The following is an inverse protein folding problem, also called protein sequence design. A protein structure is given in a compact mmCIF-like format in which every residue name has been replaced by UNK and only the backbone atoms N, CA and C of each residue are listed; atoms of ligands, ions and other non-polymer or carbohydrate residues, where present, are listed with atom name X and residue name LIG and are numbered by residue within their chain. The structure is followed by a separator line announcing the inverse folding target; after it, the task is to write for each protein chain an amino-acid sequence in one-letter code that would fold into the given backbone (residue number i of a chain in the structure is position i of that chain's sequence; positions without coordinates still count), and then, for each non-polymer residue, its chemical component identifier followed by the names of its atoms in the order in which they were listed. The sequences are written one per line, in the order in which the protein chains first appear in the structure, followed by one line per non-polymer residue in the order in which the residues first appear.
data_IF_713939513042
#
_entry.id   IF_713939513042
#
_cell.length_a   1.000
_cell.length_b   1.000
_cell.length_c   1.000
_cell.angle_alpha   90.00
_cell.angle_beta   90.00
_cell.angle_gamma   90.00
#
_symmetry.space_group_name_H-M   'P 1'
#
loop_
_entity.id
_entity.type
_entity.pdbx_description
1 polymer ?
#
# COMPACT_ATOMS: atom_id res chain seq x y z
N UNK A 1 56.23 -57.28 -48.31
CA UNK A 1 56.51 -57.71 -46.74
C UNK A 1 54.98 -57.25 -46.04
N UNK A 2 53.82 -58.49 -45.94
CA UNK A 2 52.90 -58.17 -44.91
C UNK A 2 53.94 -57.68 -43.53
N UNK A 3 53.52 -56.66 -42.93
CA UNK A 3 54.13 -56.44 -41.24
C UNK A 3 53.77 -58.07 -40.34
N UNK A 4 55.08 -58.66 -40.00
CA UNK A 4 54.46 -59.62 -38.74
C UNK A 4 53.66 -59.38 -37.49
N UNK A 5 53.56 -57.67 -37.44
CA UNK A 5 52.68 -57.47 -36.16
C UNK A 5 51.17 -56.92 -36.72
N UNK A 6 50.46 -57.31 -37.84
CA UNK A 6 49.51 -57.51 -38.13
C UNK A 6 47.80 -57.29 -37.16
N UNK A 7 48.57 -58.64 -36.27
CA UNK A 7 47.47 -59.20 -35.63
C UNK A 7 47.86 -58.30 -33.81
N UNK A 8 48.69 -57.68 -33.45
CA UNK A 8 48.57 -56.93 -32.54
C UNK A 8 47.94 -55.86 -32.72
N UNK A 9 48.21 -54.69 -33.55
CA UNK A 9 47.92 -53.72 -34.52
C UNK A 9 46.42 -53.61 -34.58
N UNK A 10 45.79 -55.11 -34.91
CA UNK A 10 44.57 -54.78 -35.52
C UNK A 10 43.33 -55.05 -33.91
N UNK A 11 44.37 -55.95 -32.73
CA UNK A 11 44.07 -55.68 -31.44
C UNK A 11 43.88 -54.50 -30.46
N UNK A 12 44.89 -53.38 -31.24
CA UNK A 12 45.32 -52.18 -29.78
C UNK A 12 44.40 -51.36 -30.94
N UNK A 13 43.99 -51.54 -32.18
CA UNK A 13 42.86 -50.42 -32.77
C UNK A 13 41.16 -51.04 -32.03
N UNK A 14 40.94 -51.83 -32.22
CA UNK A 14 40.05 -52.45 -31.41
C UNK A 14 39.90 -52.26 -30.47
N UNK A 15 40.58 -52.38 -28.77
CA UNK A 15 41.08 -51.98 -27.95
C UNK A 15 40.84 -50.47 -27.98
N UNK A 16 41.40 -49.16 -29.07
CA UNK A 16 40.99 -47.97 -28.87
C UNK A 16 39.96 -47.60 -29.19
N UNK A 17 39.54 -48.34 -30.21
CA UNK A 17 38.18 -48.09 -30.77
C UNK A 17 36.94 -48.14 -29.63
N UNK A 18 36.81 -49.47 -28.89
CA UNK A 18 36.08 -49.39 -27.71
C UNK A 18 36.22 -48.61 -26.60
N UNK A 19 37.26 -48.20 -26.24
CA UNK A 19 37.88 -47.41 -24.88
C UNK A 19 37.08 -45.72 -25.40
N UNK A 20 37.38 -45.26 -26.67
CA UNK A 20 37.35 -44.04 -27.54
C UNK A 20 35.64 -44.45 -27.52
N UNK A 21 34.66 -45.10 -28.36
CA UNK A 21 32.84 -44.97 -27.64
C UNK A 21 32.62 -44.81 -26.55
N UNK A 22 33.61 -45.99 -25.75
CA UNK A 22 33.05 -45.81 -24.45
C UNK A 22 33.34 -44.68 -23.52
N UNK A 23 34.30 -43.78 -23.83
CA UNK A 23 34.67 -42.18 -23.59
C UNK A 23 33.23 -41.22 -24.11
N UNK A 24 32.71 -41.42 -25.83
CA UNK A 24 32.09 -40.80 -25.95
C UNK A 24 31.34 -40.90 -25.80
N UNK A 25 30.12 -41.88 -25.15
CA UNK A 25 29.19 -42.13 -24.65
C UNK A 25 29.07 -41.55 -23.11
N UNK A 26 29.88 -41.91 -22.56
CA UNK A 26 30.16 -41.42 -21.44
C UNK A 26 29.90 -39.61 -21.33
N UNK A 27 30.76 -39.12 -22.43
CA UNK A 27 30.47 -37.85 -22.93
C UNK A 27 29.58 -37.49 -22.93
N UNK A 28 28.39 -37.71 -23.60
CA UNK A 28 27.35 -37.14 -24.39
C UNK A 28 25.97 -37.57 -23.22
N UNK A 29 26.50 -38.98 -22.59
CA UNK A 29 25.75 -38.68 -21.66
C UNK A 29 25.84 -38.19 -20.04
N UNK A 30 26.90 -37.91 -19.88
CA UNK A 30 27.04 -36.62 -18.85
C UNK A 30 26.58 -35.19 -19.63
N UNK A 31 26.35 -34.85 -20.50
CA UNK A 31 25.89 -33.92 -21.28
C UNK A 31 24.49 -33.39 -20.88
N UNK A 32 23.63 -34.87 -21.50
CA UNK A 32 22.44 -35.18 -21.64
C UNK A 32 21.65 -34.85 -20.15
N UNK A 33 22.58 -35.23 -18.91
CA UNK A 33 22.14 -35.48 -17.87
C UNK A 33 21.94 -34.04 -17.09
N UNK A 34 23.16 -33.24 -17.75
CA UNK A 34 23.32 -31.80 -17.20
C UNK A 34 22.41 -31.29 -17.96
N UNK A 35 22.24 -31.17 -19.12
CA UNK A 35 21.72 -30.19 -20.06
C UNK A 35 20.43 -30.41 -19.08
N UNK A 36 19.56 -31.61 -19.51
CA UNK A 36 17.88 -31.46 -19.55
C UNK A 36 17.17 -31.08 -18.34
N UNK A 37 18.21 -30.95 -16.69
CA UNK A 37 17.66 -31.13 -16.01
C UNK A 37 18.12 -29.59 -14.92
N UNK A 38 18.74 -28.99 -15.25
CA UNK A 38 19.20 -27.53 -14.66
C UNK A 38 17.97 -26.70 -15.52
N UNK A 39 18.37 -26.65 -16.60
CA UNK A 39 17.33 -25.52 -17.35
C UNK A 39 15.73 -25.12 -17.06
N UNK A 40 15.25 -26.80 -17.19
CA UNK A 40 13.97 -27.03 -16.88
C UNK A 40 13.59 -26.67 -15.34
N UNK A 41 14.57 -26.89 -14.37
CA UNK A 41 14.56 -26.70 -13.01
C UNK A 41 14.20 -25.20 -12.30
N UNK A 42 15.59 -24.80 -13.50
CA UNK A 42 15.64 -22.97 -13.21
C UNK A 42 14.53 -22.24 -13.75
N UNK A 43 13.73 -22.94 -14.92
CA UNK A 43 12.95 -21.61 -15.31
C UNK A 43 11.68 -22.58 -14.45
N UNK A 44 11.27 -23.58 -13.73
CA UNK A 44 10.19 -23.26 -13.16
C UNK A 44 10.28 -22.62 -11.94
N UNK A 45 11.42 -22.63 -11.15
CA UNK A 45 11.71 -21.44 -9.41
C UNK A 45 11.45 -20.56 -10.35
N UNK A 46 11.69 -19.84 -11.45
CA UNK A 46 11.82 -18.55 -12.16
C UNK A 46 10.31 -18.28 -12.21
N UNK A 47 9.84 -18.85 -12.82
CA UNK A 47 8.22 -19.07 -12.99
C UNK A 47 7.39 -18.52 -11.64
N UNK A 48 7.91 -19.61 -10.49
CA UNK A 48 6.96 -19.60 -9.25
C UNK A 48 7.29 -18.48 -8.61
N UNK A 49 9.21 -17.64 -8.76
CA UNK A 49 9.24 -16.63 -8.43
C UNK A 49 8.00 -15.79 -8.94
N UNK A 50 8.40 -15.33 -10.36
CA UNK A 50 7.51 -14.38 -11.44
C UNK A 50 6.49 -14.88 -10.78
N UNK A 51 5.36 -15.25 -10.50
CA UNK A 51 4.05 -15.50 -10.36
C UNK A 51 3.65 -15.21 -8.79
N UNK A 52 4.53 -15.08 -8.18
CA UNK A 52 4.14 -14.73 -6.57
C UNK A 52 4.71 -12.87 -6.85
N UNK A 53 6.08 -12.67 -7.80
CA UNK A 53 6.13 -11.22 -7.48
C UNK A 53 4.63 -9.96 -8.28
N UNK A 54 4.00 -10.84 -9.42
CA UNK A 54 3.36 -10.81 -9.87
C UNK A 54 2.15 -10.28 -9.42
N UNK A 55 1.36 -11.34 -8.82
CA UNK A 55 0.73 -10.84 -7.71
C UNK A 55 0.33 -10.20 -6.30
N UNK A 56 2.01 -10.06 -5.93
CA UNK A 56 2.62 -9.05 -4.80
C UNK A 56 2.30 -7.82 -5.78
N UNK A 57 2.68 -7.66 -6.85
CA UNK A 57 2.98 -6.28 -7.64
C UNK A 57 1.23 -5.46 -7.85
N UNK A 58 0.55 -7.00 -8.56
CA UNK A 58 -1.11 -6.23 -8.34
C UNK A 58 -2.12 -5.97 -7.24
N UNK A 59 -1.37 -6.74 -5.82
CA UNK A 59 -2.03 -6.62 -4.68
C UNK A 59 -1.49 -5.14 -4.91
N UNK A 60 -0.56 -4.88 -4.77
CA UNK A 60 -0.09 -3.23 -4.30
C UNK A 60 -0.69 -2.47 -5.24
N UNK A 61 -0.94 -2.94 -6.46
CA UNK A 61 -1.42 -1.76 -7.56
C UNK A 61 -3.10 -1.54 -6.70
N UNK A 62 -3.83 -2.14 -6.60
CA UNK A 62 -5.07 -2.79 -6.12
C UNK A 62 -4.93 -1.34 -5.11
N UNK A 63 -4.10 -2.43 -4.04
CA UNK A 63 -4.43 -1.40 -2.75
C UNK A 63 -4.27 0.07 -2.73
N UNK A 64 -3.10 1.05 -3.49
CA UNK A 64 -2.61 1.91 -4.03
C UNK A 64 -3.86 2.35 -4.45
N UNK A 65 -5.10 2.08 -5.50
CA UNK A 65 -5.83 2.70 -5.65
C UNK A 65 -6.89 3.05 -4.91
N UNK A 66 -7.26 2.03 -3.97
CA UNK A 66 -7.74 2.03 -2.48
C UNK A 66 -7.35 3.58 -1.88
N UNK A 67 -6.33 3.33 -1.84
CA UNK A 67 -5.92 4.80 -1.04
C UNK A 67 -6.19 5.71 -1.76
N UNK A 68 -5.93 5.92 -2.91
CA UNK A 68 -6.00 7.67 -3.77
C UNK A 68 -7.58 7.58 -3.58
N UNK A 69 -8.73 7.00 -3.56
CA UNK A 69 -9.85 7.15 -3.64
C UNK A 69 -10.13 7.70 -2.00
N UNK A 70 -9.53 6.96 -0.72
CA UNK A 70 -9.68 7.36 0.44
C UNK A 70 -9.43 8.91 0.56
N UNK A 71 -8.12 9.15 0.09
CA UNK A 71 -7.49 10.39 -0.31
C UNK A 71 -8.34 11.43 -0.64
N UNK A 72 -9.29 11.20 -1.93
CA UNK A 72 -9.96 11.91 -2.40
C UNK A 72 -11.41 12.33 -1.49
N UNK A 73 -11.53 11.45 -0.82
CA UNK A 73 -12.90 11.60 -0.12
C UNK A 73 -12.62 12.53 1.54
N UNK A 74 -11.26 12.05 1.60
CA UNK A 74 -11.40 12.61 2.92
C UNK A 74 -10.65 14.14 2.83
N UNK A 75 -9.90 14.50 1.33
CA UNK A 75 -10.23 15.94 1.11
C UNK A 75 -11.20 16.56 0.28
N UNK A 76 -12.27 15.77 0.56
CA UNK A 76 -14.35 16.44 0.37
C UNK A 76 -14.76 16.79 1.44
N UNK A 77 -14.22 16.47 2.33
CA UNK A 77 -14.28 16.60 4.07
C UNK A 77 -14.65 17.85 3.83
N UNK A 78 -13.41 18.37 3.54
CA UNK A 78 -13.31 19.90 3.99
C UNK A 78 -14.27 20.79 3.15
N UNK A 79 -14.92 20.74 1.90
CA UNK A 79 -15.75 21.56 0.65
C UNK A 79 -17.20 20.46 0.90
N UNK A 80 -17.94 20.37 1.87
CA UNK A 80 -19.87 20.30 1.67
C UNK A 80 -20.01 21.09 1.50
N UNK A 81 -20.27 21.61 0.24
CA UNK A 81 -21.52 22.39 -0.23
C UNK A 81 -23.17 22.18 0.01
N UNK A 82 -23.36 21.27 0.63
CA UNK A 82 -24.51 20.60 1.39
C UNK A 82 -24.13 19.78 2.54
N UNK A 83 -25.19 19.30 3.57
CA UNK A 83 -24.89 18.42 4.26
C UNK A 83 -25.02 17.20 4.17
N UNK A 84 -26.22 17.08 2.84
CA UNK A 84 -26.33 15.38 2.47
C UNK A 84 -25.13 14.91 1.53
N UNK A 85 -24.58 15.75 1.34
CA UNK A 85 -22.93 15.32 0.73
C UNK A 85 -21.83 14.80 1.61
N UNK A 86 -21.56 15.59 2.99
CA UNK A 86 -21.51 15.15 4.26
C UNK A 86 -21.54 13.54 4.44
N UNK A 87 -22.72 13.63 4.48
CA UNK A 87 -23.17 12.43 5.04
C UNK A 87 -22.89 11.26 3.65
N UNK A 88 -22.92 11.47 3.19
CA UNK A 88 -22.75 10.15 1.40
C UNK A 88 -20.89 10.03 1.71
N UNK A 89 -20.57 11.54 1.30
CA UNK A 89 -19.11 11.15 1.85
C UNK A 89 -18.03 10.18 2.72
N UNK A 90 -18.72 10.44 4.12
CA UNK A 90 -18.49 9.73 5.27
C UNK A 90 -18.91 7.75 4.89
N UNK A 91 -20.07 7.82 4.30
CA UNK A 91 -20.17 6.35 4.17
C UNK A 91 -19.41 5.66 3.13
N UNK A 92 -19.04 6.62 1.78
CA UNK A 92 -18.03 6.45 1.15
C UNK A 92 -16.87 6.13 1.70
N UNK A 93 -16.37 7.10 2.62
CA UNK A 93 -15.04 6.82 3.22
C UNK A 93 -14.93 5.74 4.09
N UNK A 94 -15.99 5.14 4.51
CA UNK A 94 -16.11 4.15 6.08
C UNK A 94 -16.23 3.06 4.42
N UNK A 95 -16.73 2.55 3.62
CA UNK A 95 -16.89 1.91 2.65
C UNK A 95 -15.55 1.17 1.99
N UNK A 96 -14.76 2.52 1.91
CA UNK A 96 -13.53 2.39 1.02
C UNK A 96 -12.37 1.72 2.07
N UNK A 97 -12.09 2.36 3.45
CA UNK A 97 -11.54 2.18 3.91
C UNK A 97 -12.15 0.41 4.94
N UNK A 98 -13.17 0.25 4.65
CA UNK A 98 -13.77 -1.06 5.66
C UNK A 98 -12.93 -2.43 3.78
N UNK A 99 -13.28 -1.78 2.62
CA UNK A 99 -12.52 -2.61 1.83
C UNK A 99 -11.00 -2.82 1.65
N UNK A 100 -10.11 -1.62 1.96
CA UNK A 100 -9.06 -1.39 1.64
C UNK A 100 -8.22 -2.74 3.22
N UNK A 101 -9.36 -2.89 4.01
CA UNK A 101 -8.74 -3.22 5.62
C UNK A 101 -9.13 -4.89 5.15
N UNK A 102 -10.24 -5.08 4.69
CA UNK A 102 -10.50 -6.83 4.16
C UNK A 102 -9.13 -7.18 3.48
N UNK A 103 -8.66 -6.19 2.47
CA UNK A 103 -7.94 -6.28 1.37
C UNK A 103 -6.88 -7.35 2.05
N UNK A 104 -6.19 -6.61 3.20
CA UNK A 104 -5.03 -7.24 3.70
C UNK A 104 -4.94 -8.91 4.37
N UNK A 105 -4.37 -9.42 3.56
CA UNK A 105 -3.89 -10.66 4.55
C UNK A 105 -3.85 -10.72 6.19
N UNK A 106 -4.61 -11.39 6.44
CA UNK A 106 -4.26 -11.14 8.52
C UNK A 106 -3.47 -12.68 8.56
N UNK A 107 -2.71 -13.12 7.44
CA UNK A 107 -2.00 -14.48 8.08
C UNK A 107 -0.47 -14.27 7.46
N UNK A 108 -0.48 -12.52 6.47
CA UNK A 108 0.89 -12.27 6.14
C UNK A 108 1.71 -12.36 7.31
N UNK A 109 2.49 -13.01 7.78
CA UNK A 109 3.85 -12.82 8.62
C UNK A 109 5.28 -11.55 8.89
N UNK A 110 5.67 -11.22 7.34
CA UNK A 110 5.63 -10.38 6.79
C UNK A 110 5.89 -9.05 7.84
N UNK A 111 6.95 -7.70 7.54
CA UNK A 111 6.54 -6.54 7.81
C UNK A 111 5.56 -6.00 6.61
N UNK A 112 4.76 -6.40 5.64
CA UNK A 112 4.36 -5.91 4.72
C UNK A 112 2.86 -5.74 5.84
N UNK A 113 2.05 -6.71 6.61
CA UNK A 113 1.01 -6.40 6.89
C UNK A 113 1.08 -5.77 7.48
N UNK A 114 2.01 -5.34 9.00
CA UNK A 114 2.04 -3.74 9.85
C UNK A 114 2.10 -2.51 8.85
N UNK A 115 2.46 -2.64 7.68
CA UNK A 115 3.07 -1.69 7.01
C UNK A 115 1.65 -1.41 5.98
N UNK A 116 0.52 -2.09 5.46
CA UNK A 116 -0.68 -1.98 5.39
C UNK A 116 -1.90 -1.84 6.23
N UNK A 117 -1.73 -2.25 7.85
CA UNK A 117 -2.66 -2.05 8.42
C UNK A 117 -2.18 -0.64 9.03
N UNK A 118 -0.95 0.07 8.98
CA UNK A 118 -0.20 1.42 9.57
C UNK A 118 -1.22 2.39 8.58
N UNK A 119 -0.70 1.88 7.13
CA UNK A 119 -1.75 2.95 6.27
C UNK A 119 -3.34 3.09 6.03
N UNK A 120 -3.91 2.16 6.77
CA UNK A 120 -5.30 2.27 6.79
C UNK A 120 -5.51 2.78 8.46
N UNK A 121 -4.80 2.18 9.35
CA UNK A 121 -5.23 3.12 10.51
C UNK A 121 -4.78 4.72 10.63
N UNK A 122 -3.67 5.20 9.46
CA UNK A 122 -3.59 6.69 9.52
C UNK A 122 -4.75 7.46 8.71
N UNK A 123 -5.33 6.78 7.89
CA UNK A 123 -6.45 7.22 7.65
C UNK A 123 -7.89 7.36 8.52
N UNK A 124 -7.91 6.30 9.00
CA UNK A 124 -8.69 6.88 10.48
C UNK A 124 -8.11 7.38 11.49
N UNK A 125 -7.15 7.94 11.43
CA UNK A 125 -6.49 8.77 12.15
C UNK A 125 -6.97 10.29 11.45
N UNK A 126 -6.50 10.39 10.23
CA UNK A 126 -6.82 11.30 9.65
C UNK A 126 -8.36 12.17 9.58
N UNK A 127 -9.47 10.92 9.18
CA UNK A 127 -10.73 11.57 9.31
C UNK A 127 -11.15 11.62 10.81
N UNK A 128 -10.72 11.32 11.49
CA UNK A 128 -11.08 11.99 13.27
C UNK A 128 -10.91 13.07 13.28
N UNK A 129 -9.35 13.27 13.19
CA UNK A 129 -8.78 14.73 13.53
C UNK A 129 -9.22 15.92 12.25
N UNK A 130 -10.11 15.59 11.13
CA UNK A 130 -10.56 16.31 10.65
C UNK A 130 -12.32 16.67 11.17
N UNK A 131 -12.57 15.70 11.43
CA UNK A 131 -13.87 15.84 12.75
C UNK A 131 -13.81 16.98 13.50
N UNK A 132 -12.50 16.15 14.42
CA UNK A 132 -12.44 16.81 16.08
C UNK A 132 -11.82 19.06 15.38
N UNK A 133 -11.14 19.24 13.85
CA UNK A 133 -11.01 20.59 13.71
C UNK A 133 -12.08 21.29 12.95
N UNK A 134 -13.12 20.09 11.77
CA UNK A 134 -14.44 20.87 12.00
C UNK A 134 -14.94 21.69 13.22
N UNK A 135 -15.20 20.86 13.93
CA UNK A 135 -15.96 21.04 15.55
C UNK A 135 -15.50 21.77 16.22
N UNK A 136 -14.01 22.17 16.22
CA UNK A 136 -13.25 23.06 16.94
C UNK A 136 -13.65 24.47 16.70
N UNK A 137 -13.72 24.32 14.92
CA UNK A 137 -13.79 25.71 14.43
C UNK A 137 -14.92 26.23 14.49
N UNK A 138 -16.09 25.80 14.55
CA UNK A 138 -17.28 25.99 15.27
C UNK A 138 -17.53 26.96 16.41
N UNK A 139 -16.47 26.11 17.12
CA UNK A 139 -16.53 26.28 18.84
C UNK A 139 -15.96 28.24 18.71
N UNK A 140 -14.98 28.10 18.12
CA UNK A 140 -13.88 29.04 17.84
C UNK A 140 -15.25 30.23 17.64
N UNK A 141 -16.23 30.28 16.01
CA UNK A 141 -17.03 31.23 15.63
C UNK A 141 -17.82 30.99 16.81
N UNK A 142 -18.48 30.75 17.50
CA UNK A 142 -19.04 31.07 18.85
C UNK A 142 -18.85 31.59 19.94
N UNK A 143 -17.61 31.24 20.36
CA UNK A 143 -17.06 32.24 20.95
C UNK A 143 -16.57 33.73 20.34
N UNK A 144 -16.22 34.09 19.41
CA UNK A 144 -16.40 35.06 18.46
C UNK A 144 -17.39 35.94 18.58
N UNK A 145 -18.72 35.27 18.48
CA UNK A 145 -19.71 35.68 18.78
C UNK A 145 -19.93 35.89 20.31
N UNK A 146 -19.81 35.61 20.82
CA UNK A 146 -20.40 35.20 22.43
C UNK A 146 -19.33 36.70 22.90
N UNK A 147 -18.41 36.70 21.91
CA UNK A 147 -16.80 38.02 22.60
C UNK A 147 -17.61 39.35 21.93
N UNK A 148 -18.27 39.34 20.99
CA UNK A 148 -18.60 40.52 20.22
C UNK A 148 -20.69 40.82 20.83
N UNK A 149 -20.78 40.01 21.20
CA UNK A 149 -22.07 40.37 22.24
C UNK A 149 -21.86 40.73 23.71
N UNK A 150 -21.00 40.48 24.28
CA UNK A 150 -20.42 41.00 25.84
C UNK A 150 -19.85 42.61 25.51
N UNK A 151 -19.10 42.58 24.79
CA UNK A 151 -18.64 44.11 23.88
C UNK A 151 -19.87 44.93 23.78
N UNK A 152 -21.19 44.90 23.29
CA UNK A 152 -22.34 45.31 22.82
C UNK A 152 -22.80 45.70 23.76
N UNK A 153 -23.51 44.31 25.22
CA UNK A 153 -23.75 44.62 26.14
C UNK A 153 -22.99 45.44 27.22
N UNK A 154 -21.56 45.35 27.07
CA UNK A 154 -20.99 46.14 28.26
C UNK A 154 -21.46 47.99 27.59
N UNK A 155 -21.15 48.20 26.03
CA UNK A 155 -21.40 49.50 25.86
C UNK A 155 -22.82 50.07 26.49
N UNK A 156 -23.70 48.99 26.09
CA UNK A 156 -25.19 49.74 25.92
C UNK A 156 -25.23 49.84 27.83
N UNK A 157 -24.74 49.11 28.54
CA UNK A 157 -24.42 49.57 30.15
C UNK A 157 -23.82 50.47 30.79
N UNK A 158 -22.82 50.79 30.03
CA UNK A 158 -22.16 52.00 29.95
C UNK A 158 -23.00 53.43 29.54
N UNK A 159 -23.89 53.26 27.98
CA UNK A 159 -24.77 54.28 28.24
C UNK A 159 -25.89 54.25 28.74
N UNK A 160 -26.68 53.32 29.45
CA UNK A 160 -28.34 53.25 30.76
C UNK A 160 -27.14 54.01 31.81
N UNK A 161 -25.98 53.95 32.39
CA UNK A 161 -25.45 54.52 33.00
C UNK A 161 -25.10 55.37 33.00
N UNK A 162 -24.61 56.09 31.74
CA UNK A 162 -24.61 57.65 31.92
C UNK A 162 -25.91 58.46 31.65
N UNK A 163 -26.97 58.26 30.99
CA UNK A 163 -28.56 58.61 31.29
C UNK A 163 -29.16 58.52 32.23
N UNK A 164 -29.01 57.19 33.13
CA UNK A 164 -29.32 57.45 34.37
C UNK A 164 -28.43 58.76 35.58
N UNK A 165 -27.58 58.96 35.37
CA UNK A 165 -26.65 59.81 36.03
C UNK A 165 -27.13 61.21 35.28
N UNK A 166 -27.26 61.52 34.44
CA UNK A 166 -28.03 62.56 33.40
C UNK A 166 -29.18 62.88 33.92
N UNK A 167 -30.21 61.99 34.26
CA UNK A 167 -31.78 62.40 34.90
C UNK A 167 -31.74 62.84 36.26
N UNK A 168 -30.87 61.78 37.28
CA UNK A 168 -30.21 62.45 38.14
C UNK A 168 -29.96 63.90 38.60
N UNK A 169 -28.87 64.11 37.30
CA UNK A 169 -28.81 65.96 37.35
C UNK A 169 -29.62 66.95 37.35
N UNK A 170 -30.94 66.99 36.87
CA UNK A 170 -31.52 66.86 35.83
C UNK A 170 -32.65 67.20 37.32
N UNK A 171 -32.90 66.52 38.14
CA UNK A 171 -33.66 66.68 39.32
C UNK A 171 -33.56 67.76 40.79
#
# INVERSE_FOLDING_TARGET
MKPKNSKERRNSVLKFALLFLFTAALIVTAFFFDFDRIPFKENEVLRERTAIVEKDAKFQKDFSKGMFKIEKLIDSLDRPDKEEDLYYINRSLESEIGDLTEAIDPNDTTYRYRMYVNVVSSYRQIKELKAQLAKQKKEFQEFDEYKAALEKAREQLDRARSDLDRCRAAL
#
